data_IF_882212766610
#
_entry.id   IF_882212766610
#
_cell.length_a   1.000
_cell.length_b   1.000
_cell.length_c   1.000
_cell.angle_alpha   90.00
_cell.angle_beta   90.00
_cell.angle_gamma   90.00
#
_symmetry.space_group_name_H-M   'P 1'
#
loop_
_entity.id
_entity.type
_entity.pdbx_description
1 polymer ?
#
# COMPACT_ATOMS: atom_id res chain seq x y z
N UNK A 1 -32.19 -13.56 -2.90
CA UNK A 1 -31.09 -13.85 -3.83
C UNK A 1 -29.82 -13.01 -2.92
N UNK A 2 -29.13 -14.28 -2.52
CA UNK A 2 -27.77 -14.05 -1.80
C UNK A 2 -27.03 -13.11 -3.07
N UNK A 3 -26.71 -11.77 -3.03
CA UNK A 3 -25.83 -11.48 -3.64
C UNK A 3 -24.34 -11.56 -3.60
N UNK A 4 -23.65 -11.99 -4.82
CA UNK A 4 -22.59 -12.68 -5.20
C UNK A 4 -21.88 -11.45 -5.57
N UNK A 5 -20.75 -10.87 -4.22
CA UNK A 5 -19.78 -9.93 -4.42
C UNK A 5 -18.23 -10.60 -3.68
N UNK A 6 -17.70 -9.42 -4.35
CA UNK A 6 -15.80 -9.38 -3.75
C UNK A 6 -15.93 -8.29 -3.05
N UNK A 7 -15.39 -8.50 -1.92
CA UNK A 7 -14.63 -6.82 -1.18
C UNK A 7 -13.18 -6.88 -1.95
N UNK A 8 -12.63 -5.62 -1.85
CA UNK A 8 -11.92 -5.25 -2.97
C UNK A 8 -11.10 -4.32 -1.78
N UNK A 9 -10.04 -4.06 -1.48
CA UNK A 9 -9.18 -3.22 -0.34
C UNK A 9 -8.35 -2.45 -1.37
N UNK A 10 -8.29 -0.91 -1.11
CA UNK A 10 -6.89 -0.66 -1.71
C UNK A 10 -5.76 -0.21 -0.50
N UNK A 11 -4.26 -0.15 -1.62
CA UNK A 11 -3.55 0.04 -1.02
C UNK A 11 -3.10 1.34 -0.72
N UNK A 12 -1.51 1.34 -0.48
CA UNK A 12 -1.12 3.02 -0.32
C UNK A 12 -1.34 3.48 -1.89
N UNK A 13 -1.63 5.01 -1.21
CA UNK A 13 -2.28 6.36 -1.98
C UNK A 13 -3.61 6.63 -2.18
N UNK A 14 -4.14 6.19 -1.20
CA UNK A 14 -5.54 6.16 -1.16
C UNK A 14 -5.64 7.10 0.01
N UNK A 15 -4.59 7.66 0.98
CA UNK A 15 -4.91 7.89 1.93
C UNK A 15 -5.11 9.81 1.91
N UNK A 16 -5.71 10.26 2.88
CA UNK A 16 -5.89 11.65 2.92
C UNK A 16 -6.61 12.43 3.87
N UNK A 17 -6.31 13.05 4.63
CA UNK A 17 -6.45 14.11 6.10
C UNK A 17 -8.04 13.78 5.83
N UNK A 18 -8.82 13.05 6.55
CA UNK A 18 -10.37 13.52 7.72
C UNK A 18 -10.18 11.73 6.66
N UNK A 19 -9.82 10.87 6.56
CA UNK A 19 -10.54 9.97 6.08
C UNK A 19 -10.83 9.03 7.70
N UNK A 20 -11.77 8.40 7.43
CA UNK A 20 -12.56 7.57 8.42
C UNK A 20 -12.98 8.84 9.53
N UNK A 21 -12.64 10.10 9.58
CA UNK A 21 -13.61 10.92 10.41
C UNK A 21 -15.07 11.11 10.58
N UNK A 22 -15.69 10.38 9.85
CA UNK A 22 -17.05 10.64 9.54
C UNK A 22 -17.62 9.07 10.69
N UNK A 23 -16.68 7.85 10.72
CA UNK A 23 -17.19 6.87 11.01
C UNK A 23 -16.70 6.83 12.98
N UNK A 24 -15.34 7.41 12.81
CA UNK A 24 -15.04 8.46 13.90
C UNK A 24 -16.29 8.64 15.22
N UNK A 25 -16.56 10.04 14.20
CA UNK A 25 -17.60 10.44 14.89
C UNK A 25 -18.69 10.10 15.05
N UNK A 26 -20.01 8.79 14.42
CA UNK A 26 -20.48 8.65 14.62
C UNK A 26 -20.54 6.84 14.98
N UNK A 27 -19.25 6.44 15.40
CA UNK A 27 -19.38 5.15 16.23
C UNK A 27 -18.62 5.21 17.06
N UNK A 28 -19.21 3.94 18.12
CA UNK A 28 -18.50 3.98 19.64
C UNK A 28 -17.47 2.64 19.15
N UNK A 29 -17.42 1.95 18.24
CA UNK A 29 -16.95 0.46 17.92
C UNK A 29 -15.94 1.06 16.80
N UNK A 30 -16.13 2.37 16.24
CA UNK A 30 -14.84 3.16 15.53
C UNK A 30 -14.07 3.92 16.42
N UNK A 31 -14.87 4.33 17.56
CA UNK A 31 -13.59 4.91 18.34
C UNK A 31 -12.74 4.42 19.30
N UNK A 32 -13.41 2.75 19.77
CA UNK A 32 -12.60 1.67 20.47
C UNK A 32 -11.66 1.27 19.33
N UNK A 33 -11.63 0.76 18.34
CA UNK A 33 -10.94 0.30 17.50
C UNK A 33 -9.74 1.27 17.45
N UNK A 34 -9.85 2.76 17.36
CA UNK A 34 -8.73 3.41 16.83
C UNK A 34 -8.01 4.18 18.55
N UNK A 35 -8.44 3.68 19.70
CA UNK A 35 -8.24 3.80 20.79
C UNK A 35 -7.22 2.30 21.11
N UNK A 36 -7.67 1.15 21.09
CA UNK A 36 -7.00 -0.15 20.38
C UNK A 36 -5.69 -0.07 20.00
N UNK A 37 -5.78 0.96 18.53
CA UNK A 37 -4.88 0.71 17.23
C UNK A 37 -3.80 1.78 18.23
N UNK A 38 -4.52 3.09 18.84
CA UNK A 38 -3.66 3.78 19.36
C UNK A 38 -2.41 3.16 20.44
N UNK A 39 -3.07 2.43 21.22
CA UNK A 39 -2.67 1.86 22.65
C UNK A 39 -1.54 0.66 21.92
N UNK A 40 -1.39 -0.22 21.34
CA UNK A 40 -0.99 -1.25 20.19
C UNK A 40 0.28 -0.27 19.45
N UNK A 41 0.10 0.00 18.66
CA UNK A 41 1.20 1.32 17.90
C UNK A 41 2.42 2.52 18.22
N UNK A 42 1.55 3.07 19.71
CA UNK A 42 2.25 4.31 20.16
C UNK A 42 1.70 5.24 18.65
N UNK A 43 1.09 5.21 18.21
CA UNK A 43 0.26 6.38 17.56
C UNK A 43 -0.94 6.86 17.87
N UNK A 44 -0.77 8.53 17.73
CA UNK A 44 -2.33 9.02 17.68
C UNK A 44 -2.71 9.40 16.61
N UNK A 45 -3.48 8.36 16.47
CA UNK A 45 -4.29 8.02 15.16
C UNK A 45 -5.52 8.94 14.66
N UNK A 46 -5.82 9.75 15.63
CA UNK A 46 -6.82 11.05 15.82
C UNK A 46 -6.01 12.27 15.14
N UNK A 47 -5.03 12.60 15.93
CA UNK A 47 -3.82 13.35 15.21
C UNK A 47 -3.29 13.45 13.67
N UNK A 48 -2.95 12.02 13.71
CA UNK A 48 -2.68 11.45 11.74
C UNK A 48 -3.93 11.80 11.00
N UNK A 49 -5.05 10.99 11.57
CA UNK A 49 -6.22 11.38 10.31
C UNK A 49 -6.65 12.24 10.11
N UNK A 50 -6.96 13.26 11.62
CA UNK A 50 -7.89 14.40 11.39
C UNK A 50 -7.43 16.41 11.49
N UNK A 51 -5.99 16.05 12.07
CA UNK A 51 -5.46 17.18 11.87
C UNK A 51 -4.16 17.37 10.89
N UNK A 52 -4.02 18.40 10.50
CA UNK A 52 -2.88 18.75 9.84
C UNK A 52 -1.60 18.72 10.36
N UNK A 53 -0.65 17.43 9.30
CA UNK A 53 0.08 17.11 9.89
C UNK A 53 0.94 16.41 8.51
N UNK A 54 2.93 16.40 8.84
CA UNK A 54 3.41 15.47 7.40
C UNK A 54 3.65 14.51 7.72
N UNK A 55 3.45 13.86 8.22
CA UNK A 55 3.43 12.34 8.80
C UNK A 55 2.35 11.16 8.22
N UNK A 56 0.81 11.77 7.82
CA UNK A 56 0.09 10.95 7.18
C UNK A 56 0.67 10.29 5.53
N UNK A 57 1.54 11.34 4.79
CA UNK A 57 2.28 10.45 3.76
C UNK A 57 3.75 9.71 3.87
N UNK A 58 4.33 9.91 5.00
CA UNK A 58 5.32 8.74 5.60
C UNK A 58 4.31 7.37 5.47
N UNK A 59 5.24 6.72 5.07
CA UNK A 59 5.13 5.11 4.55
C UNK A 59 4.77 3.79 6.05
N UNK A 60 5.56 4.30 6.97
CA UNK A 60 5.52 3.98 8.52
C UNK A 60 3.93 3.99 9.38
N UNK A 61 3.64 5.45 8.87
CA UNK A 61 2.88 6.21 9.30
C UNK A 61 1.25 5.46 8.21
N UNK A 62 1.51 5.72 7.19
CA UNK A 62 0.46 5.74 5.58
C UNK A 62 -0.33 4.61 6.65
N UNK A 63 0.28 3.19 5.69
CA UNK A 63 -0.26 2.02 6.25
C UNK A 63 -0.77 1.80 7.37
N UNK A 64 -0.32 2.08 8.41
CA UNK A 64 -1.32 1.35 9.69
C UNK A 64 -2.61 1.94 9.42
N UNK A 65 -2.40 3.57 8.99
CA UNK A 65 -3.51 4.50 8.95
C UNK A 65 -4.71 4.05 8.07
N UNK A 66 -4.04 3.58 6.40
CA UNK A 66 -5.12 3.10 5.73
C UNK A 66 -5.75 1.75 5.83
N UNK A 67 -5.17 0.47 6.93
CA UNK A 67 -5.74 -0.52 7.04
C UNK A 67 -6.28 -0.37 7.88
N UNK A 68 -6.08 0.76 9.35
CA UNK A 68 -7.36 0.87 10.09
C UNK A 68 -8.64 1.14 9.88
N UNK A 69 -7.98 2.51 9.10
CA UNK A 69 -9.68 2.96 8.60
C UNK A 69 -10.67 1.90 7.51
N UNK A 70 -10.13 0.55 7.19
CA UNK A 70 -10.70 0.06 6.10
C UNK A 70 -10.79 -0.93 7.01
N UNK A 71 -10.57 -1.80 7.98
CA UNK A 71 -10.49 -2.47 9.06
C UNK A 71 -12.13 -2.03 9.43
N UNK A 72 -12.43 -0.64 10.36
CA UNK A 72 -13.54 0.28 10.60
C UNK A 72 -15.07 -0.29 9.51
N UNK A 73 -14.49 0.40 8.41
CA UNK A 73 -15.10 0.60 7.93
C UNK A 73 -15.90 -1.12 7.19
N UNK A 74 -15.39 -1.99 7.16
CA UNK A 74 -15.43 -3.27 6.97
C UNK A 74 -16.65 -3.84 7.92
N UNK A 75 -16.22 -3.16 9.47
CA UNK A 75 -16.60 -3.30 10.60
C UNK A 75 -18.25 -3.26 10.96
N UNK A 76 -18.05 -2.08 10.05
CA UNK A 76 -19.55 -0.89 10.49
C UNK A 76 -20.45 -1.40 9.27
N UNK A 77 -20.22 -1.69 7.89
CA UNK A 77 -20.45 -1.96 7.25
C UNK A 77 -21.72 -3.38 7.03
N UNK A 78 -20.71 -4.30 7.84
CA UNK A 78 -20.74 -5.96 7.94
C UNK A 78 -21.77 -5.75 8.93
N UNK A 79 -22.02 -4.89 10.07
CA UNK A 79 -23.08 -4.94 11.43
C UNK A 79 -24.13 -4.14 10.51
N UNK A 80 -23.95 -3.46 9.54
CA UNK A 80 -25.28 -2.98 9.02
C UNK A 80 -26.06 -3.67 7.88
N UNK A 81 -24.99 -4.27 7.21
CA UNK A 81 -25.70 -5.36 6.16
C UNK A 81 -25.87 -6.52 6.19
N UNK A 82 -26.73 -7.35 5.85
CA UNK A 82 -26.65 -9.14 5.58
C UNK A 82 -26.12 -9.08 4.26
N UNK A 83 -24.68 -8.62 4.14
CA UNK A 83 -24.12 -9.22 2.58
C UNK A 83 -22.58 -9.79 3.52
N UNK A 84 -22.45 -10.62 2.18
CA UNK A 84 -21.01 -11.55 3.15
C UNK A 84 -20.56 -12.02 1.49
N UNK A 85 -18.97 -11.38 1.28
CA UNK A 85 -18.52 -11.83 0.44
C UNK A 85 -17.99 -12.65 0.20
N UNK A 86 -18.07 -13.63 -1.26
CA UNK A 86 -17.95 -14.98 -1.51
C UNK A 86 -16.16 -15.00 -1.73
N UNK A 87 -15.32 -13.58 -1.98
CA UNK A 87 -14.00 -13.31 -1.82
C UNK A 87 -13.93 -11.89 -1.24
N UNK A 88 -12.25 -12.10 -0.83
CA UNK A 88 -11.77 -10.80 -0.18
C UNK A 88 -10.27 -10.97 -0.97
N UNK A 89 -9.97 -9.25 -1.48
CA UNK A 89 -8.95 -9.31 -2.18
C UNK A 89 -8.22 -7.91 -2.08
N UNK A 90 -7.22 -7.69 -1.96
CA UNK A 90 -6.31 -6.06 -1.79
C UNK A 90 -4.81 -6.23 -2.50
N UNK A 91 -4.86 -4.67 -3.17
CA UNK A 91 -3.93 -4.66 -3.44
C UNK A 91 -2.65 -4.50 -2.61
N UNK A 92 -1.55 -4.88 -2.74
CA UNK A 92 -0.18 -4.26 -1.84
C UNK A 92 -0.51 -4.64 -0.62
N UNK A 93 -0.92 -3.18 0.49
CA UNK A 93 -1.58 -3.00 1.50
C UNK A 93 -2.38 -3.62 1.59
N UNK A 94 -3.45 -3.45 0.95
CA UNK A 94 -5.12 -3.57 1.01
C UNK A 94 -5.03 -5.29 1.30
N UNK A 95 -4.03 -6.23 1.33
CA UNK A 95 -4.26 -7.73 1.20
C UNK A 95 -4.41 -7.69 2.88
N UNK A 96 -3.57 -6.95 3.51
CA UNK A 96 -4.18 -7.16 5.09
C UNK A 96 -5.88 -6.89 5.56
N UNK A 97 -5.71 -5.58 4.96
CA UNK A 97 -7.66 -5.23 4.95
C UNK A 97 -7.98 -6.57 4.51
N UNK A 98 -7.86 -7.13 3.64
CA UNK A 98 -8.76 -8.36 3.08
C UNK A 98 -8.65 -9.62 3.89
N UNK A 99 -7.50 -10.20 4.75
CA UNK A 99 -6.77 -11.48 5.48
C UNK A 99 -7.70 -10.81 6.57
N UNK A 100 -8.02 -9.60 7.21
CA UNK A 100 -8.55 -9.35 8.32
C UNK A 100 -10.59 -9.36 7.93
N UNK A 101 -10.88 -9.02 6.83
CA UNK A 101 -12.14 -8.94 6.31
C UNK A 101 -12.48 -10.96 6.00
N UNK A 102 -11.74 -11.36 6.45
CA UNK A 102 -12.13 -13.13 5.95
C UNK A 102 -11.66 -13.64 6.99
N UNK A 103 -11.23 -13.01 8.30
CA UNK A 103 -11.21 -13.32 9.66
C UNK A 103 -10.04 -14.14 9.74
N UNK A 104 -9.28 -14.09 8.74
CA UNK A 104 -7.98 -14.88 8.89
C UNK A 104 -6.84 -14.23 9.73
N UNK A 105 -7.01 -12.90 10.06
CA UNK A 105 -6.15 -11.95 10.99
C UNK A 105 -6.86 -11.24 11.94
N UNK A 106 -6.82 -10.77 13.04
CA UNK A 106 -7.14 -9.79 14.03
C UNK A 106 -7.13 -8.37 13.36
N UNK A 107 -8.09 -7.47 13.85
CA UNK A 107 -8.08 -6.32 13.13
C UNK A 107 -6.50 -5.72 13.54
N UNK A 108 -6.78 -5.29 15.21
CA UNK A 108 -5.90 -4.89 15.84
C UNK A 108 -4.26 -5.09 15.73
N UNK A 109 -4.12 -6.81 15.72
CA UNK A 109 -3.15 -7.03 15.46
C UNK A 109 -2.68 -6.95 14.00
N UNK A 110 -3.26 -7.20 13.21
CA UNK A 110 -2.84 -6.67 11.91
C UNK A 110 -2.49 -5.32 11.96
N UNK A 111 -3.15 -4.03 12.69
CA UNK A 111 -2.72 -2.63 12.55
C UNK A 111 -1.06 -2.67 13.20
N UNK A 112 -0.93 -3.52 14.44
CA UNK A 112 0.50 -3.48 14.49
C UNK A 112 1.71 -4.31 14.12
N UNK A 113 0.68 -4.93 13.53
CA UNK A 113 1.70 -5.91 12.31
C UNK A 113 2.17 -4.97 10.81
N UNK A 114 1.04 -4.39 10.85
CA UNK A 114 1.33 -3.28 9.02
C UNK A 114 2.11 -2.11 9.41
N UNK A 115 1.99 -1.48 10.98
CA UNK A 115 3.00 -0.66 11.28
C UNK A 115 4.43 -0.76 11.09
N UNK A 116 4.61 -2.34 11.94
CA UNK A 116 6.14 -2.88 11.46
C UNK A 116 6.19 -2.76 10.18
N UNK A 117 5.53 -3.85 9.40
CA UNK A 117 6.12 -3.58 7.56
C UNK A 117 6.62 -2.01 7.19
N UNK A 118 5.63 -0.90 7.61
CA UNK A 118 5.49 0.12 6.96
C UNK A 118 7.11 1.06 8.13
N UNK A 119 7.14 0.37 9.22
CA UNK A 119 8.41 0.74 9.35
C UNK A 119 10.07 -0.22 8.62
N UNK A 120 9.69 -1.23 8.67
CA UNK A 120 10.66 -1.76 7.86
C UNK A 120 10.94 -1.78 6.59
N UNK A 121 10.14 -1.55 5.79
CA UNK A 121 9.92 -0.21 4.64
C UNK A 121 10.83 0.81 4.12
N UNK A 122 10.17 1.22 5.09
CA UNK A 122 11.10 2.61 5.25
C UNK A 122 12.58 3.03 5.38
N UNK A 123 12.75 2.19 6.68
CA UNK A 123 14.50 1.83 6.92
C UNK A 123 14.95 1.52 5.76
N UNK A 124 14.59 0.31 5.05
CA UNK A 124 15.29 -0.30 4.02
C UNK A 124 15.50 0.22 2.87
N UNK A 125 14.78 1.49 2.79
CA UNK A 125 14.77 2.33 1.80
C UNK A 125 15.51 3.62 2.42
N UNK A 126 15.96 3.85 3.23
CA UNK A 126 16.58 5.32 3.83
C UNK A 126 17.42 5.06 3.73
N UNK A 127 18.82 4.04 2.91
CA UNK A 127 19.75 4.12 2.74
C UNK A 127 20.37 4.64 1.29
N UNK A 128 19.05 4.68 -0.03
CA UNK A 128 19.28 5.67 -0.85
C UNK A 128 17.52 5.92 -1.26
N UNK A 129 17.58 7.33 -2.45
CA UNK A 129 16.80 7.69 -2.90
C UNK A 129 16.22 6.47 -3.92
N UNK A 130 15.08 6.51 -3.45
CA UNK A 130 14.20 5.26 -4.16
C UNK A 130 12.88 6.23 -4.97
N UNK A 131 11.72 5.53 -5.61
CA UNK A 131 10.98 5.53 -6.13
C UNK A 131 10.07 4.69 -6.94
N UNK A 132 8.99 5.02 -7.47
CA UNK A 132 8.41 4.36 -8.48
C UNK A 132 7.89 5.57 -9.26
N UNK A 133 7.80 4.39 -10.32
CA UNK A 133 7.23 4.88 -11.75
C UNK A 133 6.26 4.22 -12.31
N UNK A 134 5.09 4.82 -12.65
CA UNK A 134 4.05 4.16 -13.30
C UNK A 134 4.21 4.24 -15.11
N UNK A 135 4.52 3.60 -16.04
CA UNK A 135 4.36 3.23 -17.47
C UNK A 135 2.63 2.71 -17.77
N UNK A 136 2.69 3.88 -18.63
CA UNK A 136 0.65 3.29 -19.52
C UNK A 136 1.14 2.89 -20.93
N UNK A 137 0.37 2.18 -21.25
CA UNK A 137 0.45 1.97 -23.23
C UNK A 137 1.18 0.88 -23.29
N UNK A 138 2.13 0.77 -22.51
CA UNK A 138 2.60 -0.56 -22.55
C UNK A 138 2.79 -1.81 -22.18
N UNK A 139 2.56 -3.22 -23.33
CA UNK A 139 2.43 -4.62 -22.71
C UNK A 139 3.21 -4.99 -21.39
N UNK A 140 2.98 -5.63 -20.56
CA UNK A 140 4.28 -6.45 -19.75
C UNK A 140 5.01 -7.00 -19.98
N UNK A 141 5.01 -7.61 -21.28
CA UNK A 141 6.39 -8.50 -21.73
C UNK A 141 7.30 -7.21 -22.17
N UNK A 142 6.85 -5.88 -22.38
CA UNK A 142 7.82 -4.86 -23.18
C UNK A 142 8.20 -3.94 -21.83
N UNK A 143 7.41 -3.99 -20.97
CA UNK A 143 7.98 -3.26 -19.63
C UNK A 143 9.32 -4.24 -18.79
N UNK A 144 8.85 -5.70 -19.06
CA UNK A 144 10.04 -6.28 -18.28
C UNK A 144 10.86 -6.42 -18.83
N UNK A 145 11.12 -6.10 -20.53
CA UNK A 145 12.52 -6.26 -20.84
C UNK A 145 12.92 -5.49 -21.30
N UNK A 146 12.21 -4.52 -20.83
CA UNK A 146 13.07 -2.89 -21.06
C UNK A 146 13.76 -2.99 -19.59
N UNK A 147 12.91 -3.48 -18.26
CA UNK A 147 13.36 -3.06 -16.98
C UNK A 147 14.70 -4.44 -16.78
N UNK A 148 14.84 -6.29 -17.48
CA UNK A 148 15.79 -6.35 -17.65
C UNK A 148 16.96 -6.37 -18.25
N UNK A 149 16.95 -5.86 -19.82
CA UNK A 149 18.07 -5.01 -20.46
C UNK A 149 18.70 -3.79 -19.38
N UNK A 150 17.83 -3.21 -18.96
CA UNK A 150 18.36 -1.81 -18.01
C UNK A 150 19.07 -2.34 -17.04
N UNK A 151 18.61 -3.52 -16.29
CA UNK A 151 19.47 -4.21 -15.27
C UNK A 151 20.66 -4.56 -15.35
N UNK A 152 20.43 -5.35 -16.58
CA UNK A 152 21.70 -5.69 -17.05
C UNK A 152 23.15 -4.79 -17.58
N UNK A 153 22.72 -3.41 -17.86
CA UNK A 153 23.20 -2.47 -17.86
C UNK A 153 23.61 -1.21 -16.58
N UNK A 154 23.08 -2.32 -15.77
CA UNK A 154 23.44 -1.41 -13.78
C UNK A 154 22.48 -0.96 -13.33
N UNK A 155 21.70 -0.74 -14.14
CA UNK A 155 20.10 -0.11 -13.06
C UNK A 155 19.40 -0.74 -12.25
N UNK A 156 19.16 -0.35 -11.09
CA UNK A 156 18.32 -0.70 -10.39
C UNK A 156 16.62 -0.57 -10.62
N UNK A 157 15.75 -1.21 -11.15
CA UNK A 157 14.59 -0.79 -11.59
C UNK A 157 13.82 -2.60 -11.95
N UNK A 158 12.82 -2.17 -11.64
CA UNK A 158 11.10 -3.44 -11.61
C UNK A 158 10.63 -3.23 -11.74
N UNK A 159 10.29 -4.27 -12.85
CA UNK A 159 8.45 -3.65 -13.10
C UNK A 159 8.11 -4.66 -11.71
N UNK A 160 6.95 -4.14 -11.17
CA UNK A 160 6.28 -4.67 -10.09
C UNK A 160 4.94 -4.37 -10.04
N UNK A 161 4.24 -3.81 -10.18
CA UNK A 161 2.51 -4.01 -10.17
C UNK A 161 2.16 -4.01 -11.17
N UNK A 162 1.28 -4.90 -11.46
CA UNK A 162 0.59 -5.33 -13.23
C UNK A 162 -0.80 -5.30 -12.60
N UNK A 163 -0.90 -3.46 -12.91
CA UNK A 163 -2.47 -3.10 -12.61
C UNK A 163 -3.88 -3.41 -13.40
N UNK A 164 -3.34 -3.30 -14.63
CA UNK A 164 -4.33 -3.24 -15.83
C UNK A 164 -4.02 -3.41 -17.23
N UNK A 165 -4.80 -3.81 -18.19
CA UNK A 165 -4.01 -3.92 -19.33
C UNK A 165 -3.17 -2.08 -19.77
N UNK A 166 -2.16 -2.60 -19.81
CA UNK A 166 -1.14 -1.26 -20.10
C UNK A 166 -1.22 -0.01 -18.86
N UNK A 167 -0.92 -0.67 -17.83
CA UNK A 167 -0.64 -0.20 -16.33
C UNK A 167 0.14 -0.60 -15.76
N UNK A 168 1.37 -0.76 -15.80
CA UNK A 168 2.27 -1.34 -15.54
C UNK A 168 3.62 -0.34 -14.22
N UNK A 169 3.38 -0.63 -12.51
CA UNK A 169 4.29 0.30 -12.05
C UNK A 169 5.86 -0.62 -12.18
N UNK A 170 7.29 0.22 -11.71
CA UNK A 170 8.36 -0.01 -11.58
C UNK A 170 8.61 0.20 -10.47
N UNK A 171 9.73 -0.26 -9.76
CA UNK A 171 9.83 0.68 -8.32
C UNK A 171 11.91 0.62 -8.89
N UNK A 172 12.51 1.47 -8.41
CA UNK A 172 14.16 1.11 -8.02
C UNK A 172 14.45 2.40 -7.51
N UNK A 173 15.67 2.83 -7.92
CA UNK A 173 16.54 4.16 -7.35
C UNK A 173 15.66 5.02 -8.29
N UNK A 174 15.49 6.07 -7.78
CA UNK A 174 15.12 7.44 -8.28
C UNK A 174 16.06 7.80 -9.61
N UNK A 175 16.64 7.78 -9.65
CA UNK A 175 17.92 8.43 -10.34
C UNK A 175 17.69 7.15 -11.52
N UNK A 176 17.76 5.99 -11.44
CA UNK A 176 17.69 4.88 -12.49
C UNK A 176 15.87 5.18 -13.19
N UNK A 177 15.48 5.33 -12.27
CA UNK A 177 14.39 5.70 -12.84
C UNK A 177 14.35 7.07 -13.62
N UNK A 178 14.36 7.93 -13.76
CA UNK A 178 15.30 8.97 -14.03
C UNK A 178 15.56 8.83 -15.83
N UNK A 179 16.16 7.93 -15.50
CA UNK A 179 17.18 7.34 -16.67
C UNK A 179 15.85 6.91 -17.72
N UNK A 180 15.18 6.09 -16.90
CA UNK A 180 14.19 4.57 -17.51
C UNK A 180 12.71 5.59 -18.42
N UNK A 181 12.74 6.94 -17.65
CA UNK A 181 11.74 7.69 -18.51
C UNK A 181 11.75 7.95 -19.84
N UNK A 182 12.87 8.49 -20.30
CA UNK A 182 12.77 8.34 -21.46
C UNK A 182 12.84 7.25 -22.43
N UNK A 183 13.42 6.38 -22.30
CA UNK A 183 13.65 4.67 -22.90
C UNK A 183 12.26 4.42 -22.77
N UNK A 184 11.28 4.10 -21.92
CA UNK A 184 9.81 4.20 -22.21
C UNK A 184 8.87 4.92 -22.88
N UNK A 185 9.11 6.09 -23.31
CA UNK A 185 8.88 6.95 -23.86
C UNK A 185 9.37 6.77 -25.48
N UNK A 186 10.40 5.94 -25.71
CA UNK A 186 11.03 5.86 -26.82
C UNK A 186 10.01 4.57 -27.48
N UNK A 187 10.02 3.58 -26.41
CA UNK A 187 8.86 2.26 -26.85
C UNK A 187 7.50 2.71 -26.66
N UNK A 188 7.65 3.58 -26.87
CA UNK A 188 5.85 4.44 -26.84
C UNK A 188 4.87 4.41 -25.93
N UNK A 189 5.48 4.42 -24.28
CA UNK A 189 4.58 5.02 -23.49
C UNK A 189 4.10 5.67 -23.53
N UNK A 190 2.71 5.81 -23.48
CA UNK A 190 1.61 6.70 -22.99
C UNK A 190 2.38 8.04 -22.40
N UNK A 191 2.54 7.36 -21.41
CA UNK A 191 2.86 8.02 -19.78
C UNK A 191 3.82 7.00 -19.00
N UNK A 192 4.97 8.26 -18.83
CA UNK A 192 6.14 7.15 -17.93
C UNK A 192 6.30 8.46 -16.99
N UNK A 193 5.56 8.27 -15.38
CA UNK A 193 5.69 9.21 -14.49
C UNK A 193 6.23 8.56 -13.46
N UNK A 194 6.76 9.77 -12.30
CA UNK A 194 7.28 9.14 -10.40
C UNK A 194 6.21 9.05 -10.19
N UNK A 195 5.71 8.80 -9.15
CA UNK A 195 4.67 8.41 -8.16
C UNK A 195 5.30 9.41 -7.10
N UNK A 196 4.51 9.49 -6.06
CA UNK A 196 4.85 10.59 -4.72
C UNK A 196 4.93 9.89 -3.84
N UNK A 197 6.23 9.27 -4.07
CA UNK A 197 6.03 8.15 -2.81
C UNK A 197 7.81 7.79 -2.12
N UNK A 198 8.18 7.71 -1.72
CA UNK A 198 9.66 7.69 -0.90
C UNK A 198 10.11 5.98 -0.74
N UNK A 199 9.27 4.99 -0.88
CA UNK A 199 9.43 3.76 -0.98
C UNK A 199 9.74 3.01 -1.93
N UNK A 200 10.47 1.89 -2.39
CA UNK A 200 10.32 1.14 -3.62
C UNK A 200 9.82 -0.31 -3.40
N UNK A 201 7.90 -0.28 -3.37
CA UNK A 201 7.41 -1.32 -3.08
C UNK A 201 7.79 -2.68 -4.17
N UNK A 202 7.48 -4.11 -3.23
CA UNK A 202 7.15 -5.45 -4.02
C UNK A 202 9.06 -5.67 -4.88
N UNK A 203 9.99 -4.86 -4.64
CA UNK A 203 10.89 -5.06 -5.50
C UNK A 203 12.75 -5.75 -4.56
N UNK A 204 13.67 -6.18 -4.72
CA UNK A 204 14.40 -6.77 -4.22
C UNK A 204 14.88 -5.57 -3.09
N UNK A 205 14.96 -4.19 -3.39
CA UNK A 205 15.32 -3.37 -2.23
C UNK A 205 15.10 -3.39 -1.23
N UNK A 206 13.65 -4.40 -0.57
CA UNK A 206 13.05 -4.40 0.34
C UNK A 206 13.83 -5.81 1.36
N UNK A 207 14.60 -6.43 0.50
CA UNK A 207 14.84 -8.35 1.20
C UNK A 207 15.01 -7.87 2.46
N UNK A 208 15.79 -6.60 2.98
CA UNK A 208 16.23 -6.72 4.58
C UNK A 208 14.63 -6.47 5.55
N UNK A 209 13.75 -6.15 5.01
CA UNK A 209 12.46 -5.81 5.36
C UNK A 209 11.70 -7.66 5.93
N UNK A 210 12.47 -8.46 4.90
CA UNK A 210 11.19 -9.92 4.63
C UNK A 210 11.58 -10.42 5.96
N UNK A 211 12.93 -10.88 6.52
CA UNK A 211 13.26 -11.92 7.85
C UNK A 211 12.39 -11.48 9.09
N UNK A 212 12.69 -9.97 9.15
CA UNK A 212 12.16 -9.71 10.52
C UNK A 212 10.63 -9.42 10.60
N UNK A 213 10.03 -8.87 8.95
CA UNK A 213 8.56 -8.95 9.60
C UNK A 213 8.29 -10.49 9.47
N UNK A 214 8.65 -11.75 8.67
CA UNK A 214 8.22 -13.10 8.64
C UNK A 214 8.10 -13.67 10.28
N UNK A 215 9.08 -13.05 10.94
CA UNK A 215 9.13 -13.15 12.28
C UNK A 215 8.21 -13.43 13.21
N UNK A 216 7.32 -12.34 12.89
CA UNK A 216 6.20 -11.85 13.41
C UNK A 216 4.63 -12.45 12.71
N UNK A 217 4.76 -13.46 12.03
CA UNK A 217 3.66 -13.46 11.08
C UNK A 217 3.30 -14.73 12.08
#
# INVERSE_FOLDING_TARGET
>A
MSVKCAFLFAGQGSQKMGMGKDFFENSEVAKQMMADANERTGIDFENLLFEENDNLGQTEFTQPAILLVAVIAHKLFTDAMDIKPTLTMGHSLGEFSALVASGALDAIDAVELVNLRGKLMADACAKQEVGMMVSLGLSDEVVENICEEQRAAGLQVWAVNYNADGQIVIAGIKKDLEVLAPILKEAKAKRAMLLDMSVASHCPLLQEAVEPLSAKL
#
